data_IF_705259482262
#
_entry.id   IF_705259482262
#
_cell.length_a   1.000
_cell.length_b   1.000
_cell.length_c   1.000
_cell.angle_alpha   90.00
_cell.angle_beta   90.00
_cell.angle_gamma   90.00
#
_symmetry.space_group_name_H-M   'P 1'
#
loop_
_entity.id
_entity.type
_entity.pdbx_description
1 polymer ?
#
# COMPACT_ATOMS: atom_id res chain seq x y z
N UNK A 1 12.30 -3.04 3.45
CA UNK A 1 13.39 -3.88 4.37
C UNK A 1 14.52 -4.74 3.29
N UNK A 2 14.28 -5.63 2.80
CA UNK A 2 14.94 -6.34 1.99
C UNK A 2 15.79 -5.62 0.89
N UNK A 3 15.04 -4.51 -0.04
CA UNK A 3 16.11 -3.72 -1.43
C UNK A 3 17.03 -3.16 -0.09
N UNK A 4 16.57 -2.35 0.73
CA UNK A 4 17.76 -0.88 1.59
C UNK A 4 19.31 -2.33 1.98
N UNK A 5 18.73 -3.34 2.81
CA UNK A 5 19.64 -4.63 2.97
C UNK A 5 20.63 -4.55 2.08
N UNK A 6 19.88 -5.47 1.14
CA UNK A 6 20.86 -5.88 -0.12
C UNK A 6 21.34 -4.90 -0.58
N UNK A 7 20.95 -3.43 -0.82
CA UNK A 7 21.79 -2.57 -1.19
C UNK A 7 23.17 -2.02 -0.61
N UNK A 8 22.59 -1.96 0.46
CA UNK A 8 23.89 -1.03 1.60
C UNK A 8 25.00 -2.48 1.80
N UNK A 9 24.13 -3.70 1.59
CA UNK A 9 25.54 -4.95 1.43
C UNK A 9 26.33 -4.53 0.10
N UNK A 10 26.13 -4.22 -0.97
CA UNK A 10 26.45 -3.92 -2.12
C UNK A 10 27.25 -2.84 -1.99
N UNK A 11 26.76 -1.83 -1.88
CA UNK A 11 26.90 -0.14 -1.65
C UNK A 11 27.32 0.43 0.05
N UNK A 12 28.30 0.16 0.41
CA UNK A 12 28.34 0.57 1.83
C UNK A 12 28.86 1.74 2.36
N UNK A 13 29.50 2.25 1.51
CA UNK A 13 29.71 3.94 1.43
C UNK A 13 28.72 5.03 0.69
N UNK A 14 27.46 4.32 0.42
CA UNK A 14 26.61 4.90 -0.10
C UNK A 14 25.21 5.26 0.58
N UNK A 15 24.80 6.51 0.90
CA UNK A 15 24.19 6.98 2.17
C UNK A 15 22.74 7.26 1.02
N UNK A 16 21.37 6.60 2.13
CA UNK A 16 20.35 6.34 1.31
C UNK A 16 19.44 7.68 2.48
N UNK A 17 18.50 8.73 1.81
CA UNK A 17 17.20 8.98 2.51
C UNK A 17 15.78 8.44 2.64
N UNK A 18 15.47 8.10 3.12
CA UNK A 18 14.27 7.46 2.92
C UNK A 18 13.07 8.55 3.59
N UNK A 19 12.02 9.12 2.94
CA UNK A 19 10.91 10.06 3.38
C UNK A 19 9.62 9.11 2.78
N UNK A 20 9.09 8.85 4.01
CA UNK A 20 7.27 7.77 3.72
C UNK A 20 6.64 9.20 3.60
N UNK A 21 5.73 9.43 2.67
CA UNK A 21 4.53 9.92 2.02
C UNK A 21 3.60 8.78 1.13
N UNK A 22 2.65 9.96 1.01
CA UNK A 22 1.47 9.17 -0.14
C UNK A 22 2.03 9.26 -1.74
N UNK A 23 1.28 8.38 -2.19
CA UNK A 23 1.66 8.30 -3.38
C UNK A 23 1.93 9.45 -4.50
N UNK A 24 0.83 10.99 -4.26
CA UNK A 24 0.91 11.81 -4.97
C UNK A 24 2.33 12.50 -4.79
N UNK A 25 2.33 13.02 -3.49
CA UNK A 25 3.45 13.72 -3.09
C UNK A 25 4.70 12.60 -3.31
N UNK A 26 4.76 11.43 -3.46
CA UNK A 26 6.16 10.63 -3.79
C UNK A 26 6.17 11.45 -5.54
N UNK A 27 5.10 11.24 -6.38
CA UNK A 27 5.41 11.89 -7.83
C UNK A 27 5.64 13.36 -7.60
N UNK A 28 5.04 13.77 -7.09
CA UNK A 28 5.61 15.25 -7.13
C UNK A 28 6.96 15.44 -6.66
N UNK A 29 7.44 14.80 -5.81
CA UNK A 29 9.12 14.89 -5.05
C UNK A 29 9.63 14.53 -6.24
N UNK A 30 9.35 13.37 -7.03
CA UNK A 30 10.30 13.07 -8.39
C UNK A 30 10.31 14.22 -9.34
N UNK A 31 9.03 14.78 -9.79
CA UNK A 31 8.85 15.82 -10.87
C UNK A 31 10.20 16.75 -10.52
N UNK A 32 9.94 17.46 -9.07
CA UNK A 32 10.63 18.22 -8.75
C UNK A 32 11.97 18.20 -8.32
N UNK A 33 12.35 17.10 -8.63
CA UNK A 33 14.13 16.43 -7.88
C UNK A 33 14.22 16.52 -6.59
N UNK A 34 13.77 16.36 -5.98
CA UNK A 34 13.60 16.17 -4.16
C UNK A 34 13.91 14.72 -4.00
N UNK A 35 13.31 13.66 -5.03
CA UNK A 35 14.03 12.43 -4.50
C UNK A 35 14.07 11.81 -5.88
N UNK A 36 15.14 11.17 -6.24
CA UNK A 36 15.95 10.21 -7.04
C UNK A 36 14.98 9.15 -7.56
N UNK A 37 14.44 8.56 -6.74
CA UNK A 37 13.32 7.38 -6.61
C UNK A 37 12.15 6.75 -6.21
N UNK A 38 11.16 6.78 -6.09
CA UNK A 38 10.26 6.52 -5.33
C UNK A 38 9.66 5.28 -5.60
N UNK A 39 8.55 4.99 -4.59
CA UNK A 39 7.86 3.53 -4.34
C UNK A 39 6.19 3.96 -4.45
N UNK A 40 5.38 4.04 -5.34
CA UNK A 40 3.87 3.98 -5.33
C UNK A 40 2.94 3.21 -5.66
N UNK A 41 1.85 2.74 -5.13
CA UNK A 41 1.00 1.72 -5.39
C UNK A 41 -0.20 1.82 -6.14
N UNK A 42 0.41 3.08 -7.47
CA UNK A 42 -0.79 3.53 -8.69
C UNK A 42 0.10 4.02 -9.61
N UNK A 43 -0.25 4.23 -10.65
CA UNK A 43 0.06 5.00 -11.48
C UNK A 43 -0.49 6.60 -11.63
N UNK A 44 0.20 7.37 -11.54
CA UNK A 44 -1.09 8.66 -11.49
C UNK A 44 -0.49 9.36 -12.71
N UNK A 45 0.96 10.22 -12.97
CA UNK A 45 1.35 10.73 -13.95
C UNK A 45 2.61 10.22 -14.73
N UNK A 46 2.49 9.94 -16.13
CA UNK A 46 3.08 9.39 -17.16
C UNK A 46 3.98 10.33 -17.67
N UNK A 47 3.57 11.64 -17.85
CA UNK A 47 4.17 12.64 -18.79
C UNK A 47 5.68 12.67 -18.67
N UNK A 48 6.43 13.07 -16.89
CA UNK A 48 7.32 12.72 -16.73
C UNK A 48 8.07 11.83 -15.96
N UNK A 49 7.43 10.95 -15.42
CA UNK A 49 7.54 9.51 -14.53
C UNK A 49 7.09 8.39 -15.44
N UNK A 50 8.60 7.45 -15.40
CA UNK A 50 8.29 6.10 -15.88
C UNK A 50 8.22 5.33 -14.29
N UNK A 51 7.20 4.43 -14.72
CA UNK A 51 6.85 3.19 -13.93
C UNK A 51 7.16 1.90 -13.84
N UNK A 52 7.88 1.30 -13.01
CA UNK A 52 8.47 -0.35 -13.10
C UNK A 52 7.50 -1.22 -12.35
N UNK A 53 6.58 -1.47 -12.70
CA UNK A 53 6.07 -2.84 -11.61
C UNK A 53 7.03 -3.70 -10.87
N UNK A 54 6.71 -3.90 -9.93
CA UNK A 54 8.00 -5.16 -9.13
C UNK A 54 7.56 -5.96 -8.13
N UNK A 55 6.50 -5.33 -7.39
CA UNK A 55 5.22 -6.71 -7.12
C UNK A 55 4.14 -6.34 -7.14
N UNK A 56 3.18 -7.08 -7.02
CA UNK A 56 1.62 -7.42 -6.44
C UNK A 56 1.31 -7.42 -5.13
N UNK A 57 0.65 -6.85 -4.83
CA UNK A 57 -0.04 -6.35 -3.71
C UNK A 57 -1.32 -6.17 -3.48
N UNK A 58 -1.65 -7.26 -2.63
CA UNK A 58 -3.68 -7.09 -2.32
C UNK A 58 -3.76 -6.17 -1.33
N UNK A 59 -5.27 -5.79 -1.69
CA UNK A 59 -5.74 -5.09 -0.33
C UNK A 59 -6.60 -6.01 0.40
N UNK A 60 -6.75 -5.57 1.77
CA UNK A 60 -7.89 -6.69 2.78
C UNK A 60 -8.27 -5.37 3.41
N UNK A 61 -9.68 -5.87 3.92
CA UNK A 61 -10.06 -5.39 5.06
C UNK A 61 -9.91 -5.83 6.36
N UNK A 62 -9.28 -4.99 7.15
CA UNK A 62 -7.93 -5.56 8.30
C UNK A 62 -9.59 -5.32 10.01
N UNK A 63 -9.77 -6.08 10.61
CA UNK A 63 -10.75 -5.90 11.78
C UNK A 63 -9.96 -6.09 12.92
N UNK A 64 -10.68 -5.54 14.32
CA UNK A 64 -10.09 -6.33 15.11
C UNK A 64 -10.23 -7.95 15.63
N UNK A 65 -9.30 -8.08 16.24
CA UNK A 65 -9.45 -10.09 16.67
C UNK A 65 -10.31 -10.13 17.92
N UNK A 66 -12.31 -9.99 17.46
CA UNK A 66 -12.81 -10.31 18.31
C UNK A 66 -13.64 -11.24 17.57
N UNK A 67 -14.58 -11.91 19.09
CA UNK A 67 -15.38 -13.44 18.63
C UNK A 67 -16.08 -13.37 17.46
N UNK A 68 -16.84 -12.26 17.31
CA UNK A 68 -17.70 -11.41 16.68
C UNK A 68 -17.20 -11.67 15.12
N UNK A 69 -15.82 -10.94 14.94
CA UNK A 69 -15.44 -11.19 13.55
C UNK A 69 -14.81 -11.88 12.93
N UNK A 70 -14.40 -13.12 14.07
CA UNK A 70 -14.29 -14.44 13.57
C UNK A 70 -15.33 -15.25 13.16
N UNK A 71 -16.31 -14.95 13.88
CA UNK A 71 -18.01 -15.24 13.57
C UNK A 71 -18.31 -15.20 11.91
N UNK A 72 -17.79 -13.75 12.07
CA UNK A 72 -18.01 -13.03 10.81
C UNK A 72 -17.00 -13.72 9.34
N UNK A 73 -16.23 -14.15 9.60
CA UNK A 73 -14.84 -14.61 8.48
C UNK A 73 -15.74 -15.93 7.70
N UNK A 74 -16.21 -16.82 9.14
CA UNK A 74 -16.63 -18.13 8.81
C UNK A 74 -17.70 -18.25 7.95
N UNK A 75 -18.74 -17.25 8.34
CA UNK A 75 -20.29 -16.95 7.76
C UNK A 75 -20.20 -16.07 6.56
N UNK A 76 -19.46 -15.13 6.44
CA UNK A 76 -19.75 -14.22 5.56
C UNK A 76 -19.57 -14.84 3.89
N UNK A 77 -18.60 -15.98 3.85
CA UNK A 77 -18.78 -17.14 2.43
C UNK A 77 -17.86 -15.70 1.31
N UNK A 78 -17.01 -14.41 1.67
CA UNK A 78 -16.87 -13.26 0.66
C UNK A 78 -17.91 -12.52 0.10
N UNK A 79 -18.64 -12.36 0.84
CA UNK A 79 -19.49 -10.82 1.05
C UNK A 79 -19.18 -10.20 2.08
N UNK A 80 -18.62 -8.77 1.56
CA UNK A 80 -18.34 -8.24 2.33
C UNK A 80 -19.15 -6.39 2.72
N UNK A 81 -20.84 -6.85 2.69
CA UNK A 81 -21.19 -5.50 2.78
C UNK A 81 -21.92 -5.56 4.20
N UNK A 82 -20.90 -6.54 4.91
CA UNK A 82 -21.11 -6.13 6.89
C UNK A 82 -20.23 -4.82 6.68
N UNK A 83 -19.68 -4.34 5.93
CA UNK A 83 -18.45 -3.29 6.10
C UNK A 83 -19.37 -1.68 6.05
N UNK A 84 -20.38 -1.67 5.49
CA UNK A 84 -21.04 -0.42 5.66
C UNK A 84 -22.14 -0.27 6.81
N UNK A 85 -21.71 -1.41 7.59
CA UNK A 85 -22.17 -1.35 8.82
C UNK A 85 -21.59 -1.35 10.22
N UNK A 86 -20.07 -0.90 9.92
CA UNK A 86 -18.59 -0.76 10.39
C UNK A 86 -18.17 0.92 9.84
N UNK A 87 -17.90 1.37 11.11
CA UNK A 87 -17.13 2.57 11.45
C UNK A 87 -15.75 2.11 10.20
N UNK A 88 -15.31 2.92 9.92
CA UNK A 88 -14.49 2.51 8.54
C UNK A 88 -13.08 3.70 8.89
N UNK A 89 -11.75 3.66 9.20
CA UNK A 89 -10.54 4.22 9.39
C UNK A 89 -10.49 4.36 7.78
N UNK A 90 -10.07 4.94 7.23
CA UNK A 90 -9.13 5.01 5.58
C UNK A 90 -7.83 5.76 6.16
N UNK A 91 -7.13 5.69 4.61
CA UNK A 91 -5.89 6.58 4.26
C UNK A 91 -6.41 7.69 3.92
N UNK A 92 -5.54 8.54 3.60
CA UNK A 92 -6.11 10.26 3.69
C UNK A 92 -5.62 9.88 1.76
N UNK A 93 -6.48 11.39 1.16
CA UNK A 93 -6.64 11.60 -0.22
C UNK A 93 -5.63 11.20 -0.97
N UNK A 94 -4.40 11.52 -0.76
CA UNK A 94 -3.44 11.56 -1.82
C UNK A 94 -3.31 10.25 -1.99
N UNK A 95 -3.51 8.84 -1.13
CA UNK A 95 -3.10 7.57 -0.74
C UNK A 95 -3.56 6.69 -2.40
N UNK A 96 -2.47 6.10 -2.66
CA UNK A 96 -2.60 5.26 -3.69
C UNK A 96 -3.53 3.99 -2.89
N UNK A 97 -3.27 3.71 -1.93
CA UNK A 97 -4.03 2.81 -1.17
C UNK A 97 -5.50 2.94 -1.07
N UNK A 98 -6.08 4.10 -0.72
CA UNK A 98 -7.28 4.74 -0.65
C UNK A 98 -8.06 4.83 -2.35
N UNK A 99 -7.12 5.48 -3.05
CA UNK A 99 -7.16 4.66 -4.18
C UNK A 99 -8.34 3.36 -4.93
N UNK A 100 -7.36 2.86 -4.61
CA UNK A 100 -7.16 1.56 -5.04
C UNK A 100 -8.64 0.67 -4.45
N UNK A 101 -8.29 0.57 -3.05
CA UNK A 101 -9.78 0.46 -2.08
C UNK A 101 -10.95 0.73 -2.90
N UNK A 102 -11.17 2.05 -3.46
CA UNK A 102 -12.44 2.78 -3.62
C UNK A 102 -12.49 2.21 -4.56
N UNK A 103 -12.06 1.96 -5.49
CA UNK A 103 -11.99 0.78 -7.22
C UNK A 103 -12.45 -0.23 -6.88
N UNK A 104 -11.99 -1.18 -5.96
CA UNK A 104 -12.02 -2.49 -5.22
C UNK A 104 -13.82 -2.93 -4.95
N UNK A 105 -13.58 -1.86 -3.67
CA UNK A 105 -15.48 -1.78 -3.39
C UNK A 105 -16.28 -1.61 -4.21
N UNK A 106 -16.33 -0.62 -5.33
CA UNK A 106 -17.24 -0.34 -6.53
C UNK A 106 -17.32 -1.46 -6.98
N UNK A 107 -16.02 -2.27 -7.30
CA UNK A 107 -16.24 -3.55 -8.00
C UNK A 107 -17.06 -4.76 -7.71
N UNK A 108 -16.65 -4.79 -6.41
CA UNK A 108 -17.74 -5.44 -5.14
C UNK A 108 -18.90 -5.36 -4.94
N UNK A 109 -19.32 -4.21 -5.28
CA UNK A 109 -20.51 -3.87 -5.50
C UNK A 109 -20.89 -2.72 -4.17
N UNK A 110 -19.93 -2.12 -4.07
CA UNK A 110 -20.25 -1.24 -2.27
C UNK A 110 -20.03 0.44 -2.77
N UNK A 111 -20.57 1.22 -2.73
CA UNK A 111 -20.31 2.46 -3.30
C UNK A 111 -19.15 3.06 -1.97
N UNK A 112 -18.56 3.84 -2.06
CA UNK A 112 -17.29 3.96 -1.29
C UNK A 112 -17.56 5.16 -0.02
N UNK A 113 -18.67 6.00 -0.96
CA UNK A 113 -19.78 7.28 -0.48
C UNK A 113 -21.03 6.35 1.20
N UNK A 114 -21.19 5.36 0.78
CA UNK A 114 -22.12 4.49 1.62
C UNK A 114 -21.33 4.37 3.03
N UNK A 115 -19.64 4.30 2.79
CA UNK A 115 -19.01 3.93 4.18
C UNK A 115 -18.90 4.78 4.91
N UNK A 116 -19.50 5.06 6.52
CA UNK A 116 -18.85 5.26 7.80
C UNK A 116 -17.56 5.92 8.18
N UNK A 117 -17.10 6.60 7.20
CA UNK A 117 -15.79 6.79 7.52
C UNK A 117 -15.56 7.91 8.86
N UNK A 118 -15.23 7.58 9.81
CA UNK A 118 -14.65 8.33 11.19
C UNK A 118 -13.51 8.81 11.24
N UNK A 119 -12.23 8.41 10.35
CA UNK A 119 -11.05 9.01 10.72
C UNK A 119 -10.52 8.70 9.20
N UNK A 120 -9.39 9.41 8.62
CA UNK A 120 -8.49 9.22 7.93
C UNK A 120 -7.11 9.59 8.02
N UNK A 121 -6.22 8.67 8.24
CA UNK A 121 -5.21 8.78 8.85
C UNK A 121 -3.86 8.39 7.28
N UNK A 122 -3.00 9.48 7.78
CA UNK A 122 -1.57 9.13 7.09
C UNK A 122 -0.86 7.96 7.76
N UNK A 123 -0.42 7.37 9.08
CA UNK A 123 0.31 6.73 9.22
C UNK A 123 -0.23 5.34 9.21
N UNK A 124 0.15 4.51 8.82
CA UNK A 124 -0.68 2.79 8.56
C UNK A 124 -0.39 2.04 9.88
N UNK A 125 0.86 2.41 10.64
CA UNK A 125 1.04 2.00 12.22
C UNK A 125 -0.12 2.55 13.28
N UNK A 126 -0.38 3.68 13.39
CA UNK A 126 -1.53 4.20 13.71
C UNK A 126 -2.89 3.61 13.23
N UNK A 127 -2.99 3.40 12.17
CA UNK A 127 -4.62 2.76 11.80
C UNK A 127 -4.28 1.14 11.97
N UNK A 128 -3.48 0.65 12.07
CA UNK A 128 -3.18 -0.85 12.50
C UNK A 128 -3.24 -1.05 14.51
N UNK A 129 -2.95 0.04 14.75
CA UNK A 129 -2.91 0.16 16.24
C UNK A 129 -4.85 0.36 16.53
N UNK A 130 -5.36 1.36 15.84
CA UNK A 130 -6.99 1.90 16.34
C UNK A 130 -7.55 0.94 15.92
N UNK A 131 -7.42 -0.19 14.73
CA UNK A 131 -8.14 -1.14 14.56
C UNK A 131 -8.13 -2.85 15.29
N UNK A 132 -6.54 -2.87 16.18
CA UNK A 132 -6.85 -3.72 16.85
C UNK A 132 -7.63 -2.83 18.28
N UNK A 133 -7.24 -1.81 18.37
CA UNK A 133 -8.31 -1.34 19.90
C UNK A 133 -9.57 -1.55 19.74
N UNK A 134 -10.11 -1.27 18.43
CA UNK A 134 -11.51 -1.64 18.20
C UNK A 134 -12.03 -0.50 17.67
N UNK A 135 -11.61 0.55 17.50
CA UNK A 135 -11.94 1.98 16.80
C UNK A 135 -12.60 1.56 15.63
N UNK A 136 -12.52 0.64 15.03
CA UNK A 136 -13.41 0.67 13.46
C UNK A 136 -12.27 -0.41 12.80
N UNK A 137 -12.49 -0.46 11.32
CA UNK A 137 -12.03 -1.78 10.29
C UNK A 137 -11.33 -0.85 9.45
N UNK A 138 -10.47 -1.37 8.85
CA UNK A 138 -9.78 -0.65 7.73
C UNK A 138 -9.51 -1.10 6.34
N UNK A 139 -9.06 -0.11 5.39
CA UNK A 139 -8.41 -1.36 4.15
C UNK A 139 -6.80 -0.91 3.57
N UNK A 140 -6.09 -2.09 4.10
CA UNK A 140 -5.04 -1.90 3.97
C UNK A 140 -4.08 -2.82 3.07
N UNK A 141 -3.25 -2.67 2.37
CA UNK A 141 -2.10 -3.63 2.07
C UNK A 141 -2.01 -5.02 3.27
N UNK A 142 -2.14 -6.06 2.54
CA UNK A 142 -1.74 -7.49 2.76
C UNK A 142 -0.09 -7.29 3.17
N UNK A 143 0.72 -6.99 2.78
CA UNK A 143 1.82 -6.88 2.84
C UNK A 143 1.95 -6.32 4.31
N UNK A 144 1.64 -4.83 4.00
CA UNK A 144 1.65 -3.80 5.92
C UNK A 144 0.86 -4.12 6.79
N UNK A 145 0.11 -5.18 6.64
CA UNK A 145 -0.62 -5.98 7.42
C UNK A 145 -0.34 -7.55 7.83
N UNK A 146 0.55 -8.14 7.38
CA UNK A 146 1.26 -9.49 7.25
C UNK A 146 1.60 -9.62 8.73
N UNK A 147 2.36 -9.40 9.72
CA UNK A 147 2.78 -9.20 10.89
C UNK A 147 1.49 -9.17 12.49
N UNK A 148 0.68 -8.08 11.97
CA UNK A 148 -0.23 -8.06 12.97
C UNK A 148 -1.31 -9.09 12.67
N UNK A 149 -1.54 -9.81 11.28
CA UNK A 149 -2.35 -11.22 11.07
C UNK A 149 -1.60 -12.00 12.09
N UNK A 150 -0.43 -12.02 11.68
CA UNK A 150 0.17 -13.30 11.89
C UNK A 150 0.27 -13.52 13.25
N UNK A 151 0.45 -12.87 14.28
CA UNK A 151 0.73 -12.54 15.80
C UNK A 151 -1.11 -12.11 16.24
N UNK A 152 -2.05 -12.59 15.56
CA UNK A 152 -3.26 -12.73 15.66
C UNK A 152 -3.97 -11.13 16.20
N UNK A 153 -3.08 -10.34 15.90
CA UNK A 153 -3.61 -8.57 16.81
C UNK A 153 -4.91 -8.44 16.10
N UNK A 154 -4.93 -8.68 14.90
CA UNK A 154 -6.00 -8.09 13.82
C UNK A 154 -6.22 -9.43 12.80
N UNK A 155 -7.69 -9.43 12.25
CA UNK A 155 -8.21 -10.34 11.20
C UNK A 155 -8.18 -9.78 10.45
N UNK A 156 -7.67 -10.80 8.72
CA UNK A 156 -7.59 -10.08 7.16
C UNK A 156 -9.00 -10.75 6.41
N UNK A 157 -9.60 -9.89 6.25
CA UNK A 157 -10.72 -10.45 4.90
C UNK A 157 -10.60 -9.91 3.76
N UNK A 158 -10.38 -10.98 2.39
CA UNK A 158 -10.14 -10.85 1.53
C UNK A 158 -11.61 -9.82 0.88
N UNK A 159 -11.43 -8.59 -0.64
CA UNK A 159 -12.38 -7.99 -1.14
C UNK A 159 -12.40 -9.01 -2.86
N UNK A 160 -13.55 -9.16 -2.51
CA UNK A 160 -14.05 -10.19 -3.57
C UNK A 160 -13.97 -9.52 -4.84
N UNK A 161 -13.95 -9.84 -6.24
CA UNK A 161 -13.28 -9.87 -7.49
C UNK A 161 -12.24 -8.81 -7.69
N UNK A 162 -11.02 -8.56 -6.03
CA UNK A 162 -9.86 -7.85 -6.39
C UNK A 162 -8.97 -8.40 -7.62
N UNK A 163 -8.56 -8.32 -8.89
CA UNK A 163 -8.23 -9.00 -9.40
C UNK A 163 -6.97 -9.03 -9.01
N UNK A 164 -5.79 -9.50 -9.45
CA UNK A 164 -4.66 -10.65 -9.21
C UNK A 164 -3.95 -8.93 -8.45
N UNK A 165 -4.38 -8.29 -8.01
CA UNK A 165 -3.80 -7.44 -6.72
C UNK A 165 -3.57 -6.04 -7.75
N UNK A 166 -2.62 -5.05 -7.24
CA UNK A 166 -2.64 -3.70 -7.43
C UNK A 166 -0.95 -3.72 -8.09
N UNK A 167 -0.11 -3.26 -8.72
CA UNK A 167 0.82 -3.30 -8.70
C UNK A 167 1.74 -1.62 -8.08
N UNK A 168 2.81 -2.50 -7.42
CA UNK A 168 3.20 -1.80 -6.72
C UNK A 168 5.10 -1.29 -7.69
N UNK A 169 4.68 -0.56 -7.89
CA UNK A 169 5.66 0.88 -8.80
C UNK A 169 7.06 1.19 -7.91
N UNK A 170 8.08 1.09 -8.60
CA UNK A 170 9.31 1.80 -8.50
C UNK A 170 8.80 3.18 -10.08
N UNK A 171 9.16 3.95 -9.47
CA UNK A 171 8.90 5.92 -10.38
C UNK A 171 10.14 6.16 -9.97
N UNK A 172 10.38 7.23 -10.82
CA UNK A 172 11.62 7.93 -11.56
C UNK A 172 11.41 9.09 -12.48
N UNK A 173 12.01 9.91 -12.76
CA UNK A 173 11.86 11.05 -13.61
C UNK A 173 12.38 10.74 -15.16
N UNK A 174 11.81 10.42 -15.92
CA UNK A 174 12.46 9.79 -17.27
C UNK A 174 12.75 10.84 -18.08
N UNK A 175 12.44 12.34 -18.02
CA UNK A 175 13.05 13.19 -18.56
C UNK A 175 14.70 13.50 -18.24
N UNK A 176 15.44 13.00 -17.32
CA UNK A 176 16.32 13.60 -16.89
C UNK A 176 17.38 12.27 -16.64
N UNK A 177 18.90 12.28 -16.98
CA UNK A 177 20.02 11.26 -16.53
C UNK A 177 19.77 11.04 -14.49
N UNK A 178 19.28 9.55 -14.52
CA UNK A 178 19.23 9.18 -13.29
C UNK A 178 21.06 9.71 -12.63
N UNK A 179 21.33 9.75 -11.20
CA UNK A 179 22.50 9.43 -10.73
C UNK A 179 22.45 8.20 -11.07
N UNK A 180 24.04 8.14 -10.76
CA UNK A 180 24.54 6.51 -10.55
C UNK A 180 24.27 5.85 -9.23
N UNK A 181 24.15 6.46 -7.86
CA UNK A 181 23.22 5.97 -7.29
C UNK A 181 22.22 5.69 -7.02
N UNK A 182 21.00 6.41 -7.93
CA UNK A 182 19.97 6.05 -8.06
C UNK A 182 19.99 4.95 -9.26
N UNK A 183 20.84 4.81 -10.32
CA UNK A 183 20.49 3.09 -10.95
C UNK A 183 21.37 2.19 -10.38
N UNK A 184 21.95 2.01 -9.48
CA UNK A 184 22.44 1.07 -8.67
C UNK A 184 21.09 0.67 -7.92
N UNK A 185 20.75 1.68 -7.22
CA UNK A 185 19.44 1.17 -6.50
C UNK A 185 18.50 0.83 -7.46
N UNK A 186 18.14 0.73 -8.25
CA UNK A 186 17.33 0.30 -9.51
C UNK A 186 17.52 -0.89 -10.04
N UNK A 187 19.10 -1.02 -9.99
CA UNK A 187 19.45 -2.54 -10.32
C UNK A 187 19.59 -3.41 -9.09
N UNK A 188 18.92 -3.01 -8.07
CA UNK A 188 19.13 -3.93 -6.80
C UNK A 188 17.39 -3.92 -6.51
N UNK A 189 17.04 -3.04 -6.96
CA UNK A 189 15.34 -3.64 -7.02
C UNK A 189 15.41 -4.51 -7.63
N UNK A 190 15.66 -4.35 -8.61
CA UNK A 190 15.48 -5.34 -10.61
C UNK A 190 15.92 -6.82 -9.32
N UNK A 191 17.36 -7.04 -9.09
CA UNK A 191 17.72 -8.63 -8.30
C UNK A 191 16.61 -8.81 -7.43
N UNK A 192 16.42 -7.84 -6.20
CA UNK A 192 15.61 -8.58 -5.33
C UNK A 192 14.31 -8.86 -5.80
N UNK A 193 13.64 -8.63 -6.60
CA UNK A 193 12.38 -8.72 -7.22
C UNK A 193 12.72 -9.40 -8.21
N UNK A 194 13.61 -10.40 -8.58
CA UNK A 194 13.54 -10.71 -10.19
C UNK A 194 12.95 -10.33 -11.56
N UNK A 195 12.59 -8.86 -11.29
CA UNK A 195 11.88 -8.00 -12.63
C UNK A 195 13.28 -8.56 -13.60
N UNK A 196 12.74 -8.77 -14.98
CA UNK A 196 12.97 -9.08 -16.15
C UNK A 196 13.35 -7.76 -17.06
N UNK A 197 14.45 -7.72 -17.85
CA UNK A 197 14.36 -5.98 -18.39
C UNK A 197 13.04 -5.99 -19.49
#
# INVERSE_FOLDING_TARGET
PKVLIRFNEKYPNEQIKIIETDSTKVVTQIIEHMADVGFTGTVLEKKHCKYIPFYKDELVIITPNTERYRKLREEAAGDIRWLLKEHVIMREEGSGTRKEARKQLKRAGINPSDLDIIASIENQETIKKSVRQGMGVSILSRLATKDETRAGHVLAFPIPKSDDGRDINLVYNKNYQLSGSAERFIKVVREVYQIKR
#
